data_IF_003203654711
#
_entry.id   IF_003203654711
#
_cell.length_a   1.000
_cell.length_b   1.000
_cell.length_c   1.000
_cell.angle_alpha   90.00
_cell.angle_beta   90.00
_cell.angle_gamma   90.00
#
_symmetry.space_group_name_H-M   'P 1'
#
loop_
_entity.id
_entity.type
_entity.pdbx_description
1 polymer ?
#
# COMPACT_ATOMS: atom_id res chain seq x y z
N UNK A 1 -45.34 -33.02 85.06
CA UNK A 1 -46.38 -31.64 84.57
C UNK A 1 -45.51 -31.02 83.74
N UNK A 2 -45.56 -30.98 82.54
CA UNK A 2 -45.39 -29.69 81.29
C UNK A 2 -44.32 -28.78 81.49
N UNK A 3 -42.92 -29.05 80.84
CA UNK A 3 -42.89 -28.16 79.74
C UNK A 3 -42.52 -27.02 79.57
N UNK A 4 -41.22 -26.44 79.76
CA UNK A 4 -40.82 -25.73 78.54
C UNK A 4 -39.63 -25.00 77.76
N UNK A 5 -39.17 -25.69 77.22
CA UNK A 5 -37.90 -25.48 76.42
C UNK A 5 -37.53 -24.01 76.26
N UNK A 6 -36.24 -23.05 76.69
CA UNK A 6 -35.95 -22.14 76.00
C UNK A 6 -34.49 -21.93 75.46
N UNK A 7 -35.21 -22.30 73.90
CA UNK A 7 -33.90 -21.81 73.11
C UNK A 7 -33.38 -20.33 73.08
N UNK A 8 -31.96 -20.58 73.47
CA UNK A 8 -31.63 -19.18 73.14
C UNK A 8 -30.72 -19.59 71.59
N UNK A 9 -30.85 -19.16 70.49
CA UNK A 9 -30.07 -18.82 69.26
C UNK A 9 -29.67 -18.13 69.23
N UNK A 10 -28.09 -17.84 69.10
CA UNK A 10 -27.28 -16.33 69.02
C UNK A 10 -27.37 -16.33 67.59
N UNK A 11 -27.70 -15.22 67.09
CA UNK A 11 -27.61 -14.45 65.50
C UNK A 11 -26.33 -14.26 65.07
N UNK A 12 -25.42 -15.00 64.67
CA UNK A 12 -24.25 -14.26 64.43
C UNK A 12 -24.98 -14.13 62.98
N UNK A 13 -24.97 -12.87 62.51
CA UNK A 13 -25.21 -12.65 60.76
C UNK A 13 -23.80 -12.33 60.46
N UNK A 14 -23.48 -13.33 59.44
CA UNK A 14 -21.89 -13.09 58.61
C UNK A 14 -22.46 -12.38 57.63
N UNK A 15 -22.48 -11.20 57.58
CA UNK A 15 -22.44 -10.31 56.78
C UNK A 15 -20.60 -10.32 55.79
N UNK A 16 -21.43 -11.82 54.56
CA UNK A 16 -20.16 -11.79 53.55
C UNK A 16 -20.00 -10.17 52.95
N UNK A 17 -19.12 -9.54 52.51
CA UNK A 17 -18.84 -8.31 51.71
C UNK A 17 -19.27 -9.12 50.63
N UNK A 18 -20.54 -8.38 50.08
CA UNK A 18 -20.85 -8.83 48.46
C UNK A 18 -19.32 -7.36 47.73
N UNK A 19 -18.96 -8.32 47.77
CA UNK A 19 -17.81 -7.33 46.63
C UNK A 19 -18.74 -7.01 45.28
N UNK A 20 -18.89 -6.13 45.23
CA UNK A 20 -20.26 -5.67 43.88
C UNK A 20 -18.89 -4.91 42.91
N UNK A 21 -19.07 -5.96 41.81
CA UNK A 21 -18.09 -5.61 40.81
C UNK A 21 -18.73 -4.98 39.90
N UNK A 22 -17.80 -3.73 40.46
CA UNK A 22 -18.35 -2.62 39.86
C UNK A 22 -17.91 -2.61 37.85
N UNK A 23 -18.49 -2.68 37.10
CA UNK A 23 -17.49 -2.33 35.79
C UNK A 23 -17.31 -2.06 35.40
N UNK A 24 -15.52 -2.31 34.58
CA UNK A 24 -14.59 -1.73 34.69
C UNK A 24 -14.86 -0.78 33.88
N UNK A 25 -15.02 0.78 33.35
CA UNK A 25 -15.43 1.11 32.81
C UNK A 25 -14.12 1.10 31.33
N UNK A 26 -14.41 0.78 30.16
CA UNK A 26 -13.19 0.52 29.20
C UNK A 26 -12.37 1.77 29.33
N UNK A 27 -11.26 1.27 29.12
CA UNK A 27 -10.20 2.22 29.16
C UNK A 27 -10.01 2.56 27.79
N UNK A 28 -9.72 3.89 27.73
CA UNK A 28 -9.34 4.55 26.76
C UNK A 28 -8.64 4.07 25.72
N UNK A 29 -8.46 3.18 25.42
CA UNK A 29 -7.13 2.39 24.53
C UNK A 29 -7.68 2.49 22.58
N UNK A 30 -7.15 2.57 21.77
CA UNK A 30 -7.67 2.58 20.54
C UNK A 30 -5.98 2.32 20.01
N UNK A 31 -6.60 0.71 18.61
CA UNK A 31 -5.05 1.00 18.25
C UNK A 31 -5.22 -0.58 17.35
N UNK A 32 -4.69 -0.67 15.80
CA UNK A 32 -4.63 -1.30 14.67
C UNK A 32 -3.34 -1.81 14.29
N UNK A 33 -3.55 -3.04 13.67
CA UNK A 33 -2.06 -3.40 12.74
C UNK A 33 -2.40 -3.02 11.24
N UNK A 34 -1.18 -1.41 11.29
CA UNK A 34 -1.10 -0.76 9.68
C UNK A 34 -0.20 -1.62 8.65
N UNK A 35 0.62 -2.73 9.68
CA UNK A 35 1.92 -3.38 8.64
C UNK A 35 1.99 -4.72 9.27
N UNK A 36 2.07 -6.05 8.34
CA UNK A 36 0.88 -6.17 7.54
C UNK A 36 -0.39 -5.50 7.32
N UNK A 37 -1.01 -4.95 6.59
CA UNK A 37 -2.59 -4.36 7.16
C UNK A 37 -3.53 -5.71 7.19
N UNK A 38 -3.92 -5.27 8.90
CA UNK A 38 -5.27 -6.36 9.33
C UNK A 38 -6.35 -5.76 8.70
N UNK A 39 -7.07 -6.85 8.51
CA UNK A 39 -8.03 -7.10 8.17
C UNK A 39 -9.27 -5.36 7.92
N UNK A 40 -9.16 -5.16 9.03
CA UNK A 40 -10.40 -3.40 9.71
C UNK A 40 -8.75 -2.58 8.66
N UNK A 41 -7.36 -2.57 8.46
CA UNK A 41 -6.64 -1.86 7.63
C UNK A 41 -6.91 -2.00 6.82
N UNK A 42 -7.29 -3.07 6.10
CA UNK A 42 -7.60 -3.17 4.31
C UNK A 42 -9.16 -2.72 4.27
N UNK A 43 -9.95 -2.92 5.30
CA UNK A 43 -11.49 -2.15 5.05
C UNK A 43 -11.26 -0.13 4.95
N UNK A 44 -10.30 0.03 6.14
CA UNK A 44 -10.15 2.03 6.03
C UNK A 44 -9.18 1.88 4.74
N UNK A 45 -8.37 1.14 3.97
CA UNK A 45 -7.97 1.45 2.47
C UNK A 45 -8.71 1.42 1.77
N UNK A 46 -10.13 0.80 1.98
CA UNK A 46 -10.62 0.47 0.46
C UNK A 46 -10.13 -0.78 -0.07
N UNK A 47 -9.24 -1.39 -0.08
CA UNK A 47 -8.81 -2.88 -0.43
C UNK A 47 -10.15 -3.22 -0.22
N UNK A 48 -10.72 -3.93 0.75
CA UNK A 48 -11.45 -4.57 0.84
C UNK A 48 -12.84 -3.94 1.36
N UNK A 49 -13.93 -4.44 0.79
CA UNK A 49 -15.59 -3.54 1.23
C UNK A 49 -16.08 -4.09 2.35
N UNK A 50 -16.33 -2.49 2.85
CA UNK A 50 -16.09 -2.95 4.57
C UNK A 50 -17.51 -2.35 4.83
N UNK A 51 -18.26 -2.72 6.20
CA UNK A 51 -19.43 -2.01 6.89
C UNK A 51 -18.53 -0.63 7.56
N UNK A 52 -18.94 -0.91 8.72
CA UNK A 52 -18.46 1.05 9.92
C UNK A 52 -17.17 0.72 9.78
N UNK A 53 -16.62 -0.62 9.85
CA UNK A 53 -15.32 -0.83 10.72
C UNK A 53 -14.58 0.13 10.34
N UNK A 54 -14.32 0.75 8.38
CA UNK A 54 -12.92 1.58 7.85
C UNK A 54 -13.04 3.13 8.29
N UNK A 55 -14.23 2.92 8.65
CA UNK A 55 -14.12 4.43 9.39
C UNK A 55 -13.13 4.88 10.88
N UNK A 56 -13.21 3.52 11.58
CA UNK A 56 -12.95 3.25 12.73
C UNK A 56 -12.01 1.92 12.95
N UNK A 57 -10.94 1.89 12.21
CA UNK A 57 -10.01 0.49 12.43
C UNK A 57 -9.34 0.23 13.66
N UNK A 58 -9.14 1.24 14.29
CA UNK A 58 -8.61 1.34 15.88
C UNK A 58 -9.83 0.95 16.76
N UNK A 59 -10.74 0.81 16.54
CA UNK A 59 -12.01 0.63 17.56
C UNK A 59 -12.47 -0.92 18.40
N UNK A 60 -11.62 -2.04 17.56
CA UNK A 60 -12.23 -3.28 17.54
C UNK A 60 -11.74 -4.21 18.39
N UNK A 61 -12.34 -3.75 20.23
CA UNK A 61 -12.55 -3.69 21.41
C UNK A 61 -13.15 -5.28 21.65
N UNK A 62 -12.54 -5.91 22.79
CA UNK A 62 -13.80 -7.11 23.07
C UNK A 62 -12.97 -7.60 24.61
N UNK A 63 -14.09 -8.78 25.49
CA UNK A 63 -13.62 -8.67 26.49
C UNK A 63 -12.24 -9.72 25.94
N UNK A 64 -11.13 -10.17 26.86
CA UNK A 64 -9.76 -10.57 27.22
C UNK A 64 -10.19 -12.30 26.51
N UNK A 65 -9.25 -12.83 26.12
CA UNK A 65 -9.15 -14.32 25.45
C UNK A 65 -10.20 -14.64 24.55
N UNK A 66 -10.76 -13.94 23.83
CA UNK A 66 -11.79 -14.66 22.59
C UNK A 66 -10.69 -14.60 21.33
N UNK A 67 -10.96 -15.12 19.95
CA UNK A 67 -10.51 -15.27 19.16
C UNK A 67 -11.21 -15.33 17.76
N UNK A 68 -12.36 -14.19 18.00
CA UNK A 68 -12.58 -13.59 16.62
C UNK A 68 -11.86 -12.61 16.53
N UNK A 69 -11.74 -12.21 15.04
CA UNK A 69 -11.18 -11.04 14.22
C UNK A 69 -11.89 -9.83 15.08
N UNK A 70 -13.53 -10.13 15.16
CA UNK A 70 -14.44 -8.52 15.56
C UNK A 70 -14.38 -8.67 16.85
N UNK A 71 -13.32 -8.99 17.44
CA UNK A 71 -13.60 -9.04 19.06
C UNK A 71 -15.47 -9.45 19.89
N UNK A 72 -15.53 -10.31 19.13
CA UNK A 72 -17.06 -10.36 19.51
C UNK A 72 -18.35 -8.89 19.42
N UNK A 73 -17.41 -8.15 18.68
CA UNK A 73 -18.31 -7.39 18.42
C UNK A 73 -19.30 -7.19 16.93
N UNK A 74 -20.54 -7.27 17.57
CA UNK A 74 -21.77 -7.86 16.00
C UNK A 74 -21.05 -6.49 15.49
N UNK A 75 -21.00 -5.21 15.29
CA UNK A 75 -20.87 -4.30 14.32
C UNK A 75 -19.73 -4.52 13.32
N UNK A 76 -18.82 -5.19 14.13
CA UNK A 76 -17.42 -5.83 13.12
C UNK A 76 -17.63 -6.95 12.29
N UNK A 77 -18.68 -7.92 12.64
CA UNK A 77 -18.80 -9.09 12.41
C UNK A 77 -18.01 -10.10 10.71
N UNK A 78 -18.05 -8.75 10.18
CA UNK A 78 -17.40 -8.52 8.48
C UNK A 78 -15.97 -9.40 8.82
N UNK A 79 -15.19 -8.59 10.23
CA UNK A 79 -13.78 -9.02 10.24
C UNK A 79 -14.01 -10.62 10.43
N UNK A 80 -14.65 -11.61 10.57
CA UNK A 80 -14.90 -12.80 11.00
C UNK A 80 -15.18 -13.49 9.89
N UNK A 81 -15.58 -12.51 8.93
CA UNK A 81 -15.89 -13.10 7.23
C UNK A 81 -14.80 -13.57 6.19
N UNK A 82 -14.02 -14.87 6.39
CA UNK A 82 -13.02 -15.19 5.79
C UNK A 82 -14.21 -15.71 4.05
N UNK A 83 -15.18 -15.46 3.74
CA UNK A 83 -15.51 -15.11 2.58
C UNK A 83 -15.14 -13.66 1.89
N UNK A 84 -14.54 -12.82 2.66
CA UNK A 84 -13.98 -11.82 2.04
C UNK A 84 -13.05 -12.03 1.08
N UNK A 85 -12.67 -10.84 0.08
CA UNK A 85 -11.67 -10.84 -0.09
C UNK A 85 -10.37 -10.29 0.18
N UNK A 86 -10.28 -10.54 1.41
CA UNK A 86 -8.78 -10.34 2.63
C UNK A 86 -7.56 -10.67 1.89
N UNK A 87 -6.82 -9.73 1.19
CA UNK A 87 -5.52 -10.03 0.67
C UNK A 87 -4.57 -9.96 1.64
N UNK A 88 -3.76 -11.13 1.36
CA UNK A 88 -2.90 -12.08 1.81
C UNK A 88 -1.40 -11.36 1.90
N UNK A 89 -1.05 -10.76 2.71
CA UNK A 89 0.53 -10.06 2.66
C UNK A 89 1.46 -11.51 2.50
N UNK A 90 2.57 -11.57 1.56
CA UNK A 90 3.56 -12.67 1.54
C UNK A 90 4.82 -11.86 2.97
N UNK A 91 5.22 -12.74 3.78
CA UNK A 91 5.49 -13.03 4.45
C UNK A 91 6.86 -14.15 4.42
N UNK A 92 7.73 -13.61 4.69
CA UNK A 92 9.42 -14.55 5.05
C UNK A 92 9.21 -15.50 6.71
N UNK A 93 9.64 -15.87 6.55
CA UNK A 93 10.04 -17.15 8.23
C UNK A 93 9.52 -16.28 9.19
N UNK A 94 9.95 -14.92 8.99
CA UNK A 94 9.75 -14.26 10.76
C UNK A 94 9.02 -12.79 9.76
N UNK A 95 8.41 -12.08 10.20
CA UNK A 95 8.25 -10.44 9.65
C UNK A 95 7.47 -9.74 11.19
N UNK A 96 8.12 -8.76 10.91
CA UNK A 96 7.77 -7.32 12.11
C UNK A 96 6.30 -6.82 11.73
N UNK A 97 5.57 -7.07 12.83
CA UNK A 97 3.89 -6.28 13.12
C UNK A 97 3.91 -5.09 13.63
N UNK A 98 3.44 -4.43 12.93
CA UNK A 98 3.75 -2.78 13.53
C UNK A 98 1.61 -2.56 13.81
N UNK A 99 2.28 -2.23 14.99
CA UNK A 99 0.80 -1.67 15.45
C UNK A 99 0.92 -0.04 15.78
N UNK A 100 -0.41 0.59 14.87
CA UNK A 100 -0.43 2.40 15.17
C UNK A 100 -1.64 2.28 16.09
N UNK A 101 -0.99 2.82 17.54
CA UNK A 101 -1.75 3.41 18.50
C UNK A 101 -2.33 4.79 18.54
N UNK A 102 -3.84 5.34 17.79
CA UNK A 102 -4.64 6.18 18.08
C UNK A 102 -4.76 6.58 19.44
N UNK A 103 -5.10 5.78 20.45
CA UNK A 103 -4.90 6.72 21.95
C UNK A 103 -4.09 4.81 22.64
N UNK A 104 -2.82 5.55 23.53
CA UNK A 104 -2.26 4.74 23.93
C UNK A 104 -2.83 4.48 25.53
N UNK A 105 -2.32 3.08 25.90
CA UNK A 105 -2.85 2.43 27.07
C UNK A 105 -1.81 1.57 28.05
N UNK A 106 -2.21 1.58 29.27
CA UNK A 106 -1.27 0.34 30.01
C UNK A 106 -1.62 -0.84 29.88
N UNK A 107 -0.77 -1.16 29.32
CA UNK A 107 -0.34 -2.45 28.35
C UNK A 107 0.27 -3.76 28.93
N UNK A 108 -0.35 -4.85 28.93
CA UNK A 108 -0.02 -5.85 29.48
C UNK A 108 1.27 -6.95 28.65
N UNK A 109 0.40 -7.99 27.58
CA UNK A 109 0.68 -8.69 26.91
C UNK A 109 0.17 -7.82 25.18
N UNK A 110 0.75 -8.37 24.11
CA UNK A 110 0.98 -8.14 22.69
C UNK A 110 0.94 -9.91 22.59
N UNK A 111 -0.33 -10.32 21.93
CA UNK A 111 0.06 -12.22 21.87
C UNK A 111 -0.41 -12.39 20.40
N UNK A 112 0.41 -13.44 19.48
CA UNK A 112 0.20 -13.67 17.98
C UNK A 112 -0.57 -14.99 18.13
N UNK A 113 -1.19 -15.46 17.25
CA UNK A 113 -1.69 -16.94 17.01
C UNK A 113 -1.77 -17.03 15.44
N UNK A 114 -1.95 -18.17 15.31
CA UNK A 114 -2.58 -19.55 14.06
C UNK A 114 -2.85 -20.23 14.15
N UNK A 115 -3.94 -20.41 13.70
CA UNK A 115 -5.33 -21.57 14.41
C UNK A 115 -5.17 -21.96 15.77
N UNK A 116 -5.29 -21.02 16.66
CA UNK A 116 -5.68 -20.87 18.46
C UNK A 116 -4.20 -21.44 18.86
N UNK A 117 -2.65 -21.36 17.98
CA UNK A 117 -1.45 -21.39 18.79
C UNK A 117 -0.70 -20.25 18.94
N UNK A 118 -0.46 -20.02 19.83
CA UNK A 118 0.04 -19.05 20.48
C UNK A 118 1.75 -19.18 19.72
N UNK A 119 1.87 -18.28 18.55
CA UNK A 119 3.36 -18.19 17.81
C UNK A 119 4.29 -17.37 18.53
N UNK A 120 3.68 -15.81 19.43
CA UNK A 120 4.62 -15.10 19.68
C UNK A 120 3.96 -14.25 20.98
N UNK A 121 4.37 -14.05 22.00
CA UNK A 121 4.10 -13.09 23.33
C UNK A 121 5.12 -11.57 23.45
N UNK A 122 4.86 -11.01 23.94
CA UNK A 122 5.27 -9.78 23.92
C UNK A 122 4.93 -8.77 25.23
N UNK A 123 5.37 -8.72 26.66
CA UNK A 123 4.64 -8.06 27.62
C UNK A 123 5.84 -6.90 28.13
N UNK A 124 4.62 -5.84 28.44
CA UNK A 124 4.83 -4.48 28.53
C UNK A 124 5.00 -4.65 30.15
N UNK A 125 4.48 -5.51 30.69
CA UNK A 125 4.55 -5.55 31.83
C UNK A 125 3.58 -4.32 32.73
N UNK A 126 2.51 -3.62 32.18
CA UNK A 126 1.64 -2.67 32.48
C UNK A 126 2.09 -0.73 32.32
N UNK A 127 3.42 -0.91 31.54
CA UNK A 127 4.34 0.12 30.96
C UNK A 127 2.50 0.83 29.34
N UNK A 128 3.00 1.97 29.84
CA UNK A 128 2.44 2.41 28.23
C UNK A 128 3.08 2.91 27.40
N UNK A 129 2.81 1.86 26.11
CA UNK A 129 3.76 1.81 24.90
C UNK A 129 3.75 3.36 24.10
N UNK A 130 4.78 3.52 23.11
CA UNK A 130 5.05 4.40 22.12
C UNK A 130 4.03 4.17 21.39
N UNK A 131 3.66 5.00 20.32
CA UNK A 131 2.61 5.57 19.11
C UNK A 131 2.61 4.28 18.13
N UNK A 132 3.87 4.22 18.18
CA UNK A 132 3.94 3.09 17.26
C UNK A 132 4.78 1.77 17.87
N UNK A 133 4.32 0.59 17.99
CA UNK A 133 4.79 -0.52 18.64
C UNK A 133 5.43 -1.90 17.01
N UNK A 134 6.66 -2.14 17.34
CA UNK A 134 6.90 -3.29 16.56
C UNK A 134 7.52 -4.87 17.26
N UNK A 135 6.66 -5.81 16.53
CA UNK A 135 7.08 -6.91 16.87
C UNK A 135 7.52 -7.95 16.12
N UNK A 136 8.49 -8.45 16.26
CA UNK A 136 8.92 -9.53 15.29
C UNK A 136 8.72 -10.59 15.47
N UNK A 137 7.67 -11.12 14.82
CA UNK A 137 7.38 -13.03 14.67
C UNK A 137 7.77 -13.73 13.71
N UNK A 138 8.54 -15.03 14.73
CA UNK A 138 9.12 -15.99 13.61
C UNK A 138 7.76 -16.76 13.38
N UNK A 139 6.97 -17.30 12.73
CA UNK A 139 6.25 -18.47 12.29
C UNK A 139 6.86 -19.68 12.37
N UNK A 140 7.47 -19.77 12.64
CA UNK A 140 8.14 -21.55 13.01
C UNK A 140 8.01 -22.39 12.35
N UNK A 141 7.57 -23.09 12.06
CA UNK A 141 7.17 -24.16 10.62
C UNK A 141 5.44 -24.10 10.19
N UNK A 142 4.83 -22.70 10.28
CA UNK A 142 3.87 -22.36 9.50
C UNK A 142 4.24 -22.24 8.43
N UNK A 143 3.52 -22.36 7.20
CA UNK A 143 3.68 -22.03 5.90
C UNK A 143 2.43 -21.61 5.22
N UNK A 144 2.23 -21.26 3.80
CA UNK A 144 1.70 -21.01 3.12
C UNK A 144 0.66 -19.52 3.36
N UNK A 145 -0.86 -19.51 3.19
CA UNK A 145 -1.79 -18.59 3.37
C UNK A 145 -2.63 -19.27 4.69
N UNK A 146 -2.24 -18.23 6.03
CA UNK A 146 -2.54 -18.43 7.21
C UNK A 146 -3.11 -16.82 8.03
N UNK A 147 -3.81 -17.15 8.18
CA UNK A 147 -4.76 -16.10 9.36
C UNK A 147 -4.00 -15.74 10.68
N UNK A 148 -3.42 -14.73 10.68
CA UNK A 148 -2.56 -14.14 12.29
C UNK A 148 -3.58 -13.70 12.91
N UNK A 149 -3.88 -13.88 14.24
CA UNK A 149 -4.63 -13.05 15.01
C UNK A 149 -3.83 -12.43 16.20
N UNK A 150 -3.50 -11.19 16.16
CA UNK A 150 -2.76 -10.28 17.14
C UNK A 150 -4.24 -9.58 17.73
N UNK A 151 -3.44 -9.69 19.20
CA UNK A 151 -4.69 -9.29 20.64
C UNK A 151 -3.34 -8.55 21.36
N UNK A 152 -3.89 -7.20 21.56
CA UNK A 152 -3.52 -6.23 22.53
C UNK A 152 -4.18 -6.48 23.79
N UNK A 153 -3.53 -6.95 24.65
CA UNK A 153 -4.18 -6.92 26.00
C UNK A 153 -3.53 -5.96 27.13
N UNK A 154 -4.81 -4.95 27.40
CA UNK A 154 -4.38 -3.51 28.11
C UNK A 154 -4.70 -3.92 29.36
N UNK A 155 -3.49 -3.50 30.56
CA UNK A 155 -3.00 -4.03 31.66
C UNK A 155 -4.49 -3.96 32.45
N UNK A 156 -4.80 -2.85 32.33
CA UNK A 156 -5.99 -2.36 33.59
C UNK A 156 -7.47 -2.69 33.36
N UNK A 157 -7.95 -3.47 32.45
CA UNK A 157 -8.94 -3.52 31.79
C UNK A 157 -9.36 -4.97 31.58
N UNK A 158 -10.48 -5.69 31.89
CA UNK A 158 -11.09 -6.90 31.12
C UNK A 158 -10.74 -7.02 29.84
N UNK A 159 -10.82 -6.14 28.79
CA UNK A 159 -10.92 -5.64 27.43
C UNK A 159 -9.41 -5.68 26.90
N UNK A 160 -9.24 -6.51 25.69
CA UNK A 160 -8.74 -6.33 24.91
C UNK A 160 -8.93 -6.11 23.06
N UNK A 161 -7.94 -5.50 22.56
CA UNK A 161 -7.75 -5.03 21.06
C UNK A 161 -7.42 -6.37 20.08
N UNK A 162 -8.44 -6.58 19.11
CA UNK A 162 -8.06 -7.97 18.13
C UNK A 162 -8.15 -6.94 16.62
N UNK A 163 -6.84 -7.80 15.95
CA UNK A 163 -6.68 -7.48 14.60
C UNK A 163 -5.97 -8.96 14.04
N UNK A 164 -7.05 -9.03 12.34
CA UNK A 164 -6.84 -10.38 12.28
C UNK A 164 -5.53 -10.21 10.66
N UNK A 165 -4.69 -10.58 10.53
CA UNK A 165 -4.08 -10.14 9.27
C UNK A 165 -3.59 -11.52 8.69
N UNK A 166 -4.17 -11.65 7.40
CA UNK A 166 -4.13 -12.58 6.46
C UNK A 166 -2.64 -12.00 5.52
N UNK A 167 -1.92 -13.66 6.05
CA UNK A 167 -0.28 -13.65 5.41
C UNK A 167 -0.22 -14.66 4.47
N UNK A 168 0.97 -14.62 3.94
CA UNK A 168 1.27 -15.78 3.02
C UNK A 168 2.88 -16.38 3.37
N UNK A 169 2.89 -17.17 4.64
CA UNK A 169 4.56 -17.54 5.44
C UNK A 169 5.26 -18.30 3.95
N UNK A 170 6.17 -17.96 3.42
CA UNK A 170 7.42 -18.81 3.28
C UNK A 170 6.97 -18.45 1.33
N UNK A 171 5.66 -18.24 1.04
CA UNK A 171 5.23 -17.93 -0.21
C UNK A 171 6.17 -16.70 -0.60
N UNK A 172 6.44 -16.99 -1.50
CA UNK A 172 6.94 -15.69 -2.66
C UNK A 172 5.82 -15.38 -3.35
N UNK A 173 4.83 -14.39 -4.33
CA UNK A 173 3.27 -14.13 -4.58
C UNK A 173 3.58 -15.19 -5.74
N UNK A 174 3.48 -16.88 -5.69
CA UNK A 174 3.29 -17.51 -6.79
C UNK A 174 3.34 -18.97 -5.76
N UNK A 175 1.86 -19.09 -5.55
CA UNK A 175 1.54 -20.86 -5.14
C UNK A 175 0.83 -20.88 -6.02
N UNK A 176 0.18 -22.21 -6.74
CA UNK A 176 -0.80 -22.02 -7.47
C UNK A 176 -2.11 -23.07 -6.99
N UNK A 177 -3.15 -23.12 -6.41
CA UNK A 177 -4.39 -23.34 -6.02
C UNK A 177 -5.78 -22.48 -5.76
N UNK A 178 -6.85 -21.82 -6.64
CA UNK A 178 -7.81 -21.23 -6.56
C UNK A 178 -8.20 -19.82 -6.96
N UNK A 179 -8.76 -18.82 -7.16
CA UNK A 179 -9.44 -18.50 -8.39
C UNK A 179 -9.07 -17.51 -9.15
N UNK A 180 -8.37 -16.98 -10.40
CA UNK A 180 -8.24 -15.96 -11.32
C UNK A 180 -7.30 -14.47 -10.47
N UNK A 181 -6.69 -12.86 -11.23
CA UNK A 181 -5.44 -12.72 -10.58
C UNK A 181 -5.95 -11.79 -9.51
N UNK A 182 -5.12 -11.99 -8.68
CA UNK A 182 -4.73 -10.47 -8.07
C UNK A 182 -3.21 -9.75 -8.33
N UNK A 183 -3.70 -8.93 -9.32
CA UNK A 183 -2.30 -7.81 -9.25
C UNK A 183 -1.12 -8.28 -8.70
N UNK A 184 -0.27 -8.74 -10.11
CA UNK A 184 0.94 -9.42 -10.05
C UNK A 184 1.83 -8.03 -8.83
N UNK A 185 2.57 -8.46 -8.22
CA UNK A 185 3.72 -8.02 -7.45
C UNK A 185 4.77 -7.36 -8.79
N UNK A 186 4.80 -5.49 -8.54
CA UNK A 186 5.54 -5.01 -9.43
C UNK A 186 7.16 -6.20 -9.74
N UNK A 187 7.77 -6.21 -10.74
CA UNK A 187 8.47 -6.89 -11.73
C UNK A 187 10.28 -6.47 -10.61
N UNK A 188 9.83 -5.17 -10.62
CA UNK A 188 11.27 -4.94 -9.95
C UNK A 188 10.89 -4.70 -8.56
N UNK A 189 11.54 -5.02 -7.70
CA UNK A 189 11.85 -5.33 -6.09
C UNK A 189 12.67 -4.05 -5.43
N UNK A 190 11.97 -3.46 -4.34
CA UNK A 190 12.75 -2.35 -4.31
C UNK A 190 14.37 -2.24 -4.06
N UNK A 191 14.75 -3.89 -3.46
CA UNK A 191 16.23 -3.82 -3.26
C UNK A 191 17.01 -3.16 -5.04
N UNK A 192 16.24 -3.99 -5.88
CA UNK A 192 16.51 -3.79 -7.24
C UNK A 192 16.24 -2.12 -7.97
N UNK A 193 15.12 -1.19 -7.50
CA UNK A 193 14.37 0.10 -7.39
C UNK A 193 15.79 0.86 -7.17
N UNK A 194 16.73 0.40 -5.72
CA UNK A 194 17.73 1.32 -4.92
C UNK A 194 18.97 1.21 -5.82
N UNK A 195 19.08 -0.17 -6.14
CA UNK A 195 20.23 -0.51 -7.07
C UNK A 195 19.81 0.57 -8.41
N UNK A 196 19.33 1.02 -9.08
CA UNK A 196 18.98 1.69 -10.16
C UNK A 196 19.15 2.88 -9.69
N UNK A 197 18.15 3.60 -8.67
CA UNK A 197 18.31 4.59 -8.35
C UNK A 197 19.35 5.23 -7.27
N UNK A 198 20.30 4.81 -7.22
CA UNK A 198 21.28 5.03 -5.52
C UNK A 198 20.88 6.60 -5.08
N UNK A 199 20.84 7.35 -5.76
CA UNK A 199 21.27 8.94 -5.82
C UNK A 199 19.46 9.76 -6.30
N UNK A 200 18.38 8.56 -6.01
CA UNK A 200 17.08 9.88 -6.29
C UNK A 200 17.05 10.67 -5.38
N UNK A 201 16.32 11.65 -5.62
CA UNK A 201 15.74 12.26 -4.67
C UNK A 201 14.61 11.67 -4.22
N UNK A 202 14.64 11.61 -2.56
CA UNK A 202 13.42 11.62 -1.53
C UNK A 202 12.52 11.40 -1.72
N UNK A 203 11.76 12.09 -2.21
CA UNK A 203 10.49 12.45 -3.19
C UNK A 203 10.09 11.10 -3.63
N UNK A 204 11.28 10.21 -4.73
CA UNK A 204 10.49 9.18 -5.25
C UNK A 204 10.90 8.12 -4.28
N UNK A 205 9.85 7.39 -3.77
CA UNK A 205 9.61 6.33 -2.59
C UNK A 205 8.96 4.78 -3.50
N UNK A 206 9.64 3.71 -3.33
CA UNK A 206 9.28 2.46 -4.10
C UNK A 206 7.90 2.49 -3.64
N UNK A 207 7.67 2.54 -2.29
CA UNK A 207 6.33 2.41 -1.77
C UNK A 207 5.46 3.34 -2.43
N UNK A 208 5.43 4.48 -2.49
CA UNK A 208 5.04 5.44 -3.53
C UNK A 208 4.54 4.77 -5.06
N UNK A 209 5.51 4.33 -5.35
CA UNK A 209 5.20 3.17 -7.04
C UNK A 209 4.30 2.16 -6.48
N UNK A 210 4.37 1.59 -5.66
CA UNK A 210 3.82 0.25 -5.72
C UNK A 210 2.23 0.61 -5.39
N UNK A 211 2.23 1.47 -4.74
CA UNK A 211 0.72 2.27 -4.16
C UNK A 211 0.03 2.62 -4.89
N UNK A 212 0.63 3.42 -6.11
CA UNK A 212 0.46 3.76 -7.59
C UNK A 212 -0.39 2.83 -8.75
N UNK A 213 0.02 1.48 -8.72
CA UNK A 213 0.18 0.57 -9.40
C UNK A 213 -1.69 -0.11 -9.06
N UNK A 214 -2.13 -0.16 -8.15
CA UNK A 214 -3.91 0.09 -8.23
C UNK A 214 -4.12 0.71 -8.82
N UNK A 215 -3.56 1.93 -9.35
CA UNK A 215 -5.09 3.01 -10.54
C UNK A 215 -4.87 1.99 -11.97
N UNK A 216 -3.69 1.12 -12.15
CA UNK A 216 -3.89 0.61 -13.52
C UNK A 216 -3.55 -1.05 -13.21
N UNK A 217 -4.34 -2.04 -13.00
CA UNK A 217 -4.02 -3.09 -12.75
C UNK A 217 -3.80 -4.19 -14.06
N UNK A 218 -3.69 -4.05 -15.07
CA UNK A 218 -3.54 -4.36 -16.32
C UNK A 218 -1.90 -3.99 -16.45
N UNK A 219 -1.36 -2.88 -15.94
CA UNK A 219 0.23 -2.40 -16.03
C UNK A 219 1.31 -3.39 -15.56
N UNK A 220 2.20 -4.38 -15.97
CA UNK A 220 3.09 -5.00 -15.41
C UNK A 220 2.22 -6.39 -14.88
N UNK A 221 1.10 -6.57 -15.31
CA UNK A 221 0.40 -7.56 -15.15
C UNK A 221 -0.60 -8.26 -16.27
N UNK A 222 -0.16 -8.14 -17.81
CA UNK A 222 -0.60 -8.88 -18.90
C UNK A 222 0.72 -9.22 -19.67
N UNK A 223 -0.04 -10.18 -20.37
CA UNK A 223 1.49 -11.17 -21.03
C UNK A 223 1.84 -11.84 -20.05
N UNK A 224 2.85 -12.73 -20.72
CA UNK A 224 3.61 -13.68 -19.76
C UNK A 224 4.80 -12.96 -19.53
N UNK A 225 5.62 -13.47 -18.29
CA UNK A 225 6.57 -12.80 -17.05
C UNK A 225 7.47 -12.19 -18.00
N UNK A 226 8.07 -12.74 -19.04
CA UNK A 226 9.29 -12.19 -19.57
C UNK A 226 8.35 -10.80 -20.47
N UNK A 227 6.92 -10.42 -20.71
CA UNK A 227 6.62 -9.44 -21.02
C UNK A 227 6.44 -8.39 -19.98
N UNK A 228 5.77 -9.24 -18.61
CA UNK A 228 5.97 -7.81 -17.59
C UNK A 228 6.75 -7.27 -17.02
N UNK A 229 8.14 -8.30 -16.83
CA UNK A 229 9.71 -7.40 -16.97
C UNK A 229 9.71 -6.64 -17.93
N UNK A 230 9.63 -6.81 -19.10
CA UNK A 230 9.53 -5.88 -20.26
C UNK A 230 9.30 -5.00 -19.95
N UNK A 231 8.00 -4.85 -19.40
CA UNK A 231 7.31 -3.54 -19.52
C UNK A 231 7.69 -2.74 -18.03
N UNK A 232 7.84 -3.61 -17.16
CA UNK A 232 8.50 -2.85 -15.70
C UNK A 232 9.51 -2.19 -16.63
N UNK A 233 11.04 -2.57 -17.15
CA UNK A 233 11.29 -2.34 -17.57
C UNK A 233 11.67 -1.04 -18.13
N UNK A 234 10.49 -1.24 -19.32
CA UNK A 234 10.27 0.10 -20.40
C UNK A 234 9.87 1.24 -19.61
N UNK A 235 9.03 1.27 -18.92
CA UNK A 235 8.33 2.19 -17.84
C UNK A 235 9.37 2.86 -17.23
N UNK A 236 10.31 1.95 -16.21
CA UNK A 236 11.40 2.22 -15.40
C UNK A 236 12.67 3.43 -16.21
N UNK A 237 12.82 2.71 -17.36
CA UNK A 237 14.06 3.37 -18.42
C UNK A 237 13.85 4.64 -18.37
N UNK A 238 12.10 4.77 -18.57
CA UNK A 238 12.12 6.04 -19.53
C UNK A 238 11.67 6.85 -18.24
N UNK A 239 11.24 6.56 -17.00
CA UNK A 239 11.40 7.54 -15.64
C UNK A 239 12.95 7.88 -15.66
N UNK A 240 13.26 6.65 -15.94
CA UNK A 240 15.17 7.16 -15.12
C UNK A 240 15.78 8.58 -16.53
N UNK A 241 15.47 8.17 -18.12
CA UNK A 241 15.80 9.52 -18.81
C UNK A 241 15.15 10.63 -18.56
N UNK A 242 13.56 10.36 -18.20
CA UNK A 242 12.84 12.18 -17.94
C UNK A 242 13.53 12.79 -16.86
N UNK A 243 13.81 11.64 -16.03
CA UNK A 243 13.64 12.55 -14.35
C UNK A 243 15.66 12.73 -13.85
N UNK A 244 16.32 12.42 -14.53
CA UNK A 244 17.83 12.21 -14.84
C UNK A 244 18.08 11.05 -13.24
N UNK A 245 17.29 10.07 -13.66
CA UNK A 245 17.76 8.72 -12.51
C UNK A 245 16.81 9.54 -11.19
N UNK A 246 15.55 9.82 -11.82
CA UNK A 246 14.86 10.09 -10.65
C UNK A 246 15.29 11.43 -9.59
N UNK A 247 16.27 12.25 -10.06
CA UNK A 247 17.07 13.27 -9.14
C UNK A 247 16.39 14.51 -9.16
N UNK A 248 15.43 14.22 -10.39
CA UNK A 248 14.83 15.46 -10.55
C UNK A 248 13.17 15.28 -10.16
N UNK A 249 12.09 15.88 -9.85
CA UNK A 249 11.03 16.28 -9.61
C UNK A 249 9.89 17.31 -10.60
N UNK A 250 11.30 18.25 -10.13
CA UNK A 250 10.32 19.33 -11.72
C UNK A 250 11.35 19.18 -12.71
N UNK A 251 10.78 20.12 -13.67
CA UNK A 251 11.98 20.23 -14.85
C UNK A 251 12.52 21.49 -14.41
N UNK A 252 13.96 21.26 -15.05
CA UNK A 252 15.24 21.78 -14.76
C UNK A 252 15.09 23.41 -15.05
N UNK A 253 14.94 23.79 -15.84
CA UNK A 253 14.90 24.91 -17.38
C UNK A 253 14.06 25.76 -17.08
N UNK A 254 13.51 26.84 -15.87
CA UNK A 254 12.20 27.69 -15.41
C UNK A 254 12.23 28.65 -16.44
N UNK A 255 12.93 29.06 -17.81
CA UNK A 255 12.57 29.59 -18.69
C UNK A 255 11.36 29.41 -19.62
N UNK A 256 11.30 27.60 -19.74
CA UNK A 256 10.48 27.19 -20.30
C UNK A 256 9.46 26.99 -19.45
N UNK A 257 9.00 27.48 -18.83
CA UNK A 257 7.47 27.03 -17.72
C UNK A 257 6.34 28.04 -18.38
N UNK A 258 6.80 28.78 -18.70
CA UNK A 258 5.18 29.91 -19.78
C UNK A 258 4.94 29.13 -20.94
N UNK A 259 5.80 28.00 -21.40
CA UNK A 259 5.41 27.64 -22.98
C UNK A 259 4.18 26.44 -22.59
N UNK A 260 3.76 25.93 -21.45
CA UNK A 260 3.24 25.00 -21.36
C UNK A 260 1.94 25.33 -20.91
N UNK A 261 1.39 26.44 -21.07
CA UNK A 261 -0.37 26.90 -21.23
C UNK A 261 -0.65 26.72 -22.81
N UNK A 262 -1.86 26.11 -22.91
CA UNK A 262 -2.08 26.28 -23.98
C UNK A 262 -3.77 27.09 -23.95
N UNK A 263 -3.64 27.98 -24.55
CA UNK A 263 -4.59 29.04 -23.82
C UNK A 263 -6.26 29.00 -24.92
N UNK A 264 -5.76 27.83 -26.18
CA UNK A 264 -6.95 27.49 -27.21
C UNK A 264 -7.87 26.74 -26.23
N UNK A 265 -6.93 26.18 -25.18
CA UNK A 265 -8.14 25.34 -24.37
C UNK A 265 -9.69 25.98 -23.52
N UNK A 266 -10.12 25.30 -23.65
CA UNK A 266 -11.87 26.00 -23.08
C UNK A 266 -11.63 26.48 -21.68
N UNK A 267 -11.17 25.45 -20.82
CA UNK A 267 -10.58 25.45 -19.58
C UNK A 267 -9.29 26.39 -18.96
N UNK A 268 -8.81 27.01 -19.70
CA UNK A 268 -7.14 27.48 -19.62
C UNK A 268 -6.40 26.93 -18.74
N UNK A 269 -5.68 28.21 -18.06
CA UNK A 269 -4.91 27.84 -17.23
C UNK A 269 -4.97 28.48 -15.56
N UNK A 270 -5.88 27.36 -15.35
CA UNK A 270 -6.82 28.33 -14.19
C UNK A 270 -5.26 28.55 -12.88
N UNK A 271 -4.37 27.63 -12.94
CA UNK A 271 -3.70 27.42 -11.52
C UNK A 271 -2.47 28.58 -12.22
N UNK A 272 -2.39 28.82 -13.51
CA UNK A 272 -1.46 30.19 -14.06
C UNK A 272 -0.90 29.79 -15.48
N UNK A 273 -0.31 30.88 -16.11
CA UNK A 273 -0.07 30.23 -17.16
C UNK A 273 1.62 29.95 -17.59
N UNK A 274 2.22 29.66 -16.61
CA UNK A 274 4.02 29.34 -15.70
C UNK A 274 3.51 27.91 -15.16
N UNK A 275 2.13 27.51 -14.47
CA UNK A 275 2.41 26.33 -13.66
C UNK A 275 2.08 24.98 -14.11
N UNK A 276 2.18 24.77 -15.55
CA UNK A 276 2.27 23.25 -16.02
C UNK A 276 3.36 22.80 -16.57
N UNK A 277 4.76 23.24 -15.71
CA UNK A 277 5.81 22.57 -16.57
C UNK A 277 6.19 21.16 -16.28
N UNK A 278 7.07 20.56 -16.58
CA UNK A 278 6.95 19.33 -16.28
C UNK A 278 7.15 18.30 -14.86
N UNK A 279 6.60 17.66 -14.71
CA UNK A 279 6.26 16.98 -12.74
C UNK A 279 6.58 15.73 -13.06
N UNK A 280 7.44 15.41 -11.94
CA UNK A 280 6.98 13.66 -11.80
C UNK A 280 8.05 12.82 -12.62
N UNK A 281 7.64 11.66 -12.38
CA UNK A 281 8.29 10.52 -13.31
C UNK A 281 8.52 10.40 -14.25
N UNK A 282 7.28 11.14 -15.43
CA UNK A 282 6.84 11.46 -16.51
C UNK A 282 7.05 12.39 -17.13
N UNK A 283 8.00 13.93 -16.60
CA UNK A 283 7.51 15.03 -16.52
C UNK A 283 6.00 15.52 -17.11
N UNK A 284 4.79 15.08 -16.21
CA UNK A 284 3.70 15.48 -16.84
C UNK A 284 3.66 17.08 -17.23
N UNK A 285 3.64 17.52 -18.37
CA UNK A 285 3.43 18.43 -18.92
C UNK A 285 2.24 19.09 -19.66
N UNK A 286 1.68 21.02 -19.80
CA UNK A 286 0.64 20.92 -20.11
C UNK A 286 -0.25 20.79 -19.74
N UNK A 287 -1.72 21.86 -19.24
CA UNK A 287 -2.02 22.13 -18.92
C UNK A 287 -3.95 21.38 -19.27
N UNK A 288 -3.72 20.84 -20.78
CA UNK A 288 -4.62 19.66 -21.25
C UNK A 288 -3.89 18.28 -20.98
N UNK A 289 -2.58 17.83 -20.49
CA UNK A 289 -2.25 16.92 -19.72
C UNK A 289 -2.62 16.53 -18.34
N UNK A 290 -2.20 17.92 -17.59
CA UNK A 290 -2.85 17.96 -16.20
C UNK A 290 -4.41 17.55 -16.07
N UNK A 291 -5.35 18.27 -16.95
CA UNK A 291 -7.00 18.16 -17.03
C UNK A 291 -6.95 16.35 -17.18
N UNK A 292 -6.58 16.04 -18.34
CA UNK A 292 -6.94 14.93 -19.06
C UNK A 292 -6.09 13.52 -17.73
N UNK A 293 -5.61 13.56 -16.87
CA UNK A 293 -4.65 13.34 -15.97
C UNK A 293 -5.65 13.39 -15.02
N UNK A 294 -5.67 14.12 -14.31
CA UNK A 294 -6.88 14.71 -13.13
C UNK A 294 -8.02 13.72 -13.19
N UNK A 295 -8.63 14.53 -14.59
CA UNK A 295 -10.05 13.86 -14.69
C UNK A 295 -10.31 11.70 -14.35
N UNK A 296 -9.07 11.35 -15.21
CA UNK A 296 -9.06 9.77 -14.69
C UNK A 296 -8.43 9.36 -13.87
N UNK A 297 -8.05 9.98 -12.93
CA UNK A 297 -7.09 9.73 -11.30
C UNK A 297 -8.22 10.47 -10.49
N UNK A 298 -9.00 10.79 -10.68
CA UNK A 298 -10.14 11.76 -9.65
C UNK A 298 -9.64 13.07 -8.92
N UNK A 299 -8.05 13.28 -9.34
CA UNK A 299 -7.30 14.03 -8.30
C UNK A 299 -7.67 15.56 -9.34
N UNK A 300 -7.76 16.61 -8.71
CA UNK A 300 -7.75 18.01 -9.71
C UNK A 300 -6.45 19.12 -10.14
N UNK A 301 -5.46 18.47 -10.79
CA UNK A 301 -4.22 18.15 -11.34
C UNK A 301 -4.12 19.75 -12.24
N UNK A 302 -5.39 20.51 -12.67
CA UNK A 302 -5.53 21.53 -13.81
C UNK A 302 -5.47 22.83 -12.92
N UNK A 303 -6.21 22.35 -11.58
CA UNK A 303 -6.19 23.45 -10.71
C UNK A 303 -5.19 23.60 -9.81
N UNK A 304 -4.57 22.33 -9.30
CA UNK A 304 -3.52 21.94 -8.36
C UNK A 304 -2.46 21.60 -8.61
N UNK A 305 -1.92 21.62 -9.88
CA UNK A 305 -0.70 21.28 -10.81
C UNK A 305 0.26 20.94 -9.94
N UNK A 306 0.78 21.43 -8.76
CA UNK A 306 1.50 21.30 -8.09
C UNK A 306 1.70 19.80 -6.70
N UNK A 307 0.62 19.31 -7.00
CA UNK A 307 0.36 18.02 -5.95
C UNK A 307 1.46 16.70 -6.95
N UNK A 308 1.74 16.69 -8.54
CA UNK A 308 2.09 16.16 -8.81
C UNK A 308 4.13 15.95 -8.74
N UNK A 309 4.13 17.17 -7.58
CA UNK A 309 5.37 17.09 -7.42
C UNK A 309 5.70 17.18 -6.27
N UNK A 310 4.71 17.14 -5.18
CA UNK A 310 4.53 17.33 -3.45
C UNK A 310 4.08 16.24 -3.15
N UNK A 311 2.89 15.21 -3.57
CA UNK A 311 2.74 13.86 -3.46
C UNK A 311 2.98 12.81 -4.31
N UNK A 312 4.06 11.89 -3.48
CA UNK A 312 4.69 10.99 -4.26
C UNK A 312 3.78 10.15 -5.21
N UNK A 313 2.49 9.56 -4.78
CA UNK A 313 1.53 8.63 -5.04
C UNK A 313 1.28 9.28 -6.50
N UNK A 314 0.58 10.50 -6.12
CA UNK A 314 0.11 11.37 -7.04
C UNK A 314 0.98 11.54 -8.41
N UNK A 315 2.05 11.80 -8.21
CA UNK A 315 3.30 11.78 -8.57
C UNK A 315 2.77 9.86 -10.37
N UNK A 316 2.92 9.32 -9.37
CA UNK A 316 3.80 7.96 -9.88
C UNK A 316 2.01 7.58 -10.56
N UNK A 317 0.69 8.38 -10.17
CA UNK A 317 -0.35 8.04 -10.70
C UNK A 317 -0.37 8.56 -12.07
N UNK A 318 0.50 9.94 -12.11
CA UNK A 318 0.62 10.75 -13.13
C UNK A 318 1.54 9.52 -14.17
N UNK A 319 2.16 8.88 -13.85
CA UNK A 319 3.13 8.71 -14.60
C UNK A 319 2.97 7.55 -15.32
N UNK A 320 2.17 6.69 -14.50
CA UNK A 320 1.30 5.07 -14.90
C UNK A 320 0.01 5.58 -15.90
N UNK A 321 -0.86 6.60 -15.87
CA UNK A 321 -1.55 7.36 -16.36
C UNK A 321 -0.98 7.71 -17.86
N UNK A 322 0.27 8.58 -17.88
CA UNK A 322 0.00 8.20 -19.47
C UNK A 322 0.73 7.19 -20.28
N UNK A 323 1.53 6.27 -19.33
CA UNK A 323 2.02 4.99 -19.80
C UNK A 323 1.23 3.75 -20.17
N UNK A 324 -0.51 4.04 -19.75
CA UNK A 324 -1.51 2.97 -20.23
C UNK A 324 -2.75 3.98 -21.09
N UNK A 325 -2.48 5.09 -21.02
CA UNK A 325 -3.43 5.64 -21.50
C UNK A 325 -3.13 6.57 -22.58
N UNK A 326 -2.01 7.05 -22.73
CA UNK A 326 -1.65 8.44 -23.64
C UNK A 326 -0.59 7.59 -25.15
N UNK A 327 -0.97 8.08 -26.22
CA UNK A 327 -0.41 7.56 -27.21
C UNK A 327 0.87 8.50 -27.46
N UNK A 328 0.65 9.72 -27.09
CA UNK A 328 1.67 11.21 -27.50
C UNK A 328 1.72 11.46 -28.74
N UNK A 329 2.90 11.52 -29.81
CA UNK A 329 3.11 11.40 -30.78
C UNK A 329 3.57 10.11 -31.59
N UNK A 330 3.11 9.28 -30.94
CA UNK A 330 2.82 7.97 -31.35
C UNK A 330 1.85 7.59 -31.67
N UNK A 331 1.31 6.07 -32.05
CA UNK A 331 0.22 5.19 -32.45
C UNK A 331 -0.35 4.38 -31.25
N UNK A 332 0.19 4.28 -30.33
CA UNK A 332 -0.22 3.35 -29.94
C UNK A 332 0.20 3.43 -28.00
N UNK A 333 -0.46 3.38 -27.20
CA UNK A 333 0.12 3.43 -25.76
C UNK A 333 1.57 2.78 -25.10
N UNK A 334 2.53 3.32 -24.33
CA UNK A 334 3.75 2.00 -24.14
C UNK A 334 3.19 0.77 -23.30
N UNK A 335 1.95 0.55 -22.78
CA UNK A 335 1.79 -0.24 -22.28
C UNK A 335 1.02 -1.23 -23.84
N UNK A 336 0.32 -0.94 -24.25
CA UNK A 336 -0.12 -1.52 -25.84
C UNK A 336 1.78 -1.95 -26.52
N UNK A 337 2.07 -0.87 -26.70
CA UNK A 337 3.61 -1.30 -27.65
C UNK A 337 4.65 -2.73 -26.77
N UNK A 338 4.46 -2.82 -25.37
CA UNK A 338 4.92 -3.65 -24.60
C UNK A 338 4.54 -5.00 -25.07
N UNK A 339 2.96 -4.71 -24.26
CA UNK A 339 2.11 -6.03 -24.15
C UNK A 339 2.00 -7.02 -25.19
N UNK A 340 1.90 -6.03 -26.49
CA UNK A 340 1.90 -6.52 -28.22
C UNK A 340 2.81 -7.03 -28.96
N UNK A 341 4.33 -6.65 -27.74
CA UNK A 341 5.95 -6.77 -28.95
C UNK A 341 5.77 -6.13 -30.12
N UNK A 342 5.69 -4.75 -30.04
CA UNK A 342 5.66 -3.39 -31.44
C UNK A 342 7.37 -3.42 -30.56
N UNK A 343 7.68 -3.16 -29.41
CA UNK A 343 9.07 -3.05 -29.01
C UNK A 343 9.38 -1.31 -28.23
N UNK A 344 10.03 -1.78 -27.67
CA UNK A 344 10.12 -0.17 -26.62
C UNK A 344 10.51 0.85 -27.65
N UNK A 345 11.09 1.30 -29.00
CA UNK A 345 11.04 2.42 -29.79
C UNK A 345 9.77 2.60 -29.54
N UNK A 346 8.77 1.97 -29.50
CA UNK A 346 7.21 2.67 -29.73
C UNK A 346 6.89 3.36 -28.03
N UNK A 347 7.51 3.24 -27.11
CA UNK A 347 7.81 3.74 -26.04
C UNK A 347 8.05 5.07 -26.16
N UNK A 348 9.60 5.18 -26.94
CA UNK A 348 9.94 6.19 -26.67
C UNK A 348 9.37 6.89 -27.84
N UNK A 349 8.76 7.08 -28.69
CA UNK A 349 7.88 7.81 -29.71
C UNK A 349 6.59 8.00 -29.52
N UNK A 350 6.19 7.28 -28.00
CA UNK A 350 4.93 7.81 -27.32
C UNK A 350 5.30 8.90 -26.45
N UNK A 351 6.68 9.05 -25.86
CA UNK A 351 6.69 9.83 -25.12
C UNK A 351 7.31 11.37 -25.58
N UNK A 352 8.28 10.88 -26.12
CA UNK A 352 9.10 12.43 -26.96
C UNK A 352 9.34 11.85 -28.42
N UNK A 353 8.78 11.18 -28.94
CA UNK A 353 8.98 10.68 -30.31
C UNK A 353 8.76 12.06 -31.46
N UNK A 354 8.34 13.16 -31.36
CA UNK A 354 8.11 14.34 -32.04
C UNK A 354 9.87 14.92 -32.33
N UNK A 355 10.32 14.92 -31.18
CA UNK A 355 11.96 15.26 -31.08
C UNK A 355 13.19 14.51 -31.32
N UNK A 356 12.46 13.18 -30.87
CA UNK A 356 13.95 12.57 -30.46
C UNK A 356 13.60 10.86 -32.04
N UNK A 357 13.00 10.63 -32.38
CA UNK A 357 12.77 9.27 -32.88
C UNK A 357 13.14 10.21 -34.95
N UNK A 358 12.76 9.16 -35.39
CA UNK A 358 13.32 9.61 -37.14
C UNK A 358 14.62 9.95 -37.37
N UNK A 359 15.81 9.87 -36.31
CA UNK A 359 16.58 10.36 -36.69
C UNK A 359 17.09 11.74 -35.72
N UNK A 360 15.49 12.60 -35.20
CA UNK A 360 15.81 13.74 -34.82
C UNK A 360 16.93 14.30 -33.05
N UNK A 361 16.80 12.90 -32.55
CA UNK A 361 17.61 13.15 -31.99
C UNK A 361 18.42 11.59 -31.39
N UNK A 362 19.49 10.85 -32.33
CA UNK A 362 19.56 9.62 -31.63
C UNK A 362 20.06 9.43 -30.87
N UNK A 363 21.19 10.29 -29.60
CA UNK A 363 21.89 9.94 -28.72
C UNK A 363 20.54 10.11 -27.17
N UNK A 364 19.79 10.92 -27.87
CA UNK A 364 18.74 10.34 -26.62
C UNK A 364 18.17 9.18 -26.66
N UNK A 365 17.32 8.76 -27.84
CA UNK A 365 17.19 7.50 -28.09
C UNK A 365 18.24 6.14 -27.63
N UNK A 366 19.45 6.61 -27.81
CA UNK A 366 20.11 5.87 -27.68
C UNK A 366 20.66 5.23 -25.59
N UNK A 367 20.30 6.73 -25.45
CA UNK A 367 20.33 6.80 -23.69
C UNK A 367 19.60 5.81 -23.32
N UNK A 368 17.97 6.39 -23.65
CA UNK A 368 16.76 5.34 -23.21
C UNK A 368 16.73 4.07 -23.27
N UNK A 369 17.26 3.62 -24.64
CA UNK A 369 17.71 2.21 -24.89
C UNK A 369 19.03 1.54 -24.33
N UNK A 370 19.91 2.10 -23.44
CA UNK A 370 21.24 1.95 -22.58
C UNK A 370 19.81 1.40 -21.35
N UNK A 371 19.37 2.47 -20.68
CA UNK A 371 18.96 2.54 -19.76
C UNK A 371 17.61 1.10 -19.12
N UNK A 372 17.31 1.03 -20.88
CA UNK A 372 16.51 -0.40 -20.88
C UNK A 372 16.79 -1.19 -20.77
N UNK A 373 18.03 -1.69 -20.88
CA UNK A 373 19.12 -2.98 -21.57
C UNK A 373 19.43 -3.13 -20.01
N UNK A 374 20.11 -1.70 -19.43
CA UNK A 374 20.37 -1.94 -17.74
C UNK A 374 19.43 -2.63 -17.02
N UNK A 375 18.05 -2.33 -17.08
CA UNK A 375 16.90 -2.32 -16.00
C UNK A 375 16.59 -4.41 -16.95
N UNK A 376 16.52 -4.13 -18.10
CA UNK A 376 16.00 -5.61 -18.28
C UNK A 376 16.78 -6.69 -18.20
N UNK A 377 18.36 -6.76 -18.01
CA UNK A 377 19.60 -7.06 -17.95
C UNK A 377 19.08 -7.01 -15.85
N UNK A 378 18.99 -6.50 -15.39
CA UNK A 378 18.94 -6.58 -13.92
C UNK A 378 17.60 -7.67 -13.51
N UNK A 379 16.76 -7.36 -14.43
CA UNK A 379 15.22 -8.56 -14.13
C UNK A 379 15.48 -9.72 -14.61
N UNK A 380 16.63 -9.80 -15.69
CA UNK A 380 16.64 -11.11 -15.97
C UNK A 380 16.35 -11.82 -16.88
N UNK A 381 15.93 -10.72 -18.03
CA UNK A 381 14.86 -11.03 -19.21
C UNK A 381 15.31 -10.36 -20.30
N UNK A 382 15.56 -11.10 -21.65
CA UNK A 382 15.76 -10.55 -23.02
C UNK A 382 14.88 -9.06 -23.38
N UNK A 383 15.88 -7.94 -23.89
CA UNK A 383 14.72 -6.82 -23.93
C UNK A 383 13.74 -6.97 -25.71
N UNK A 384 14.19 -7.98 -26.12
CA UNK A 384 12.91 -8.02 -27.28
C UNK A 384 13.87 -6.88 -28.36
N UNK A 385 12.62 -7.51 -29.58
CA UNK A 385 13.01 -6.54 -30.83
C UNK A 385 12.79 -5.35 -30.60
N UNK A 386 12.76 -4.16 -31.78
CA UNK A 386 12.25 -3.30 -32.14
C UNK A 386 13.00 -1.77 -31.01
N UNK A 387 14.23 -1.83 -30.79
CA UNK A 387 14.17 -1.09 -29.45
C UNK A 387 13.93 0.56 -29.84
N UNK A 388 14.89 0.83 -30.94
CA UNK A 388 14.69 2.18 -31.55
C UNK A 388 13.53 3.03 -32.33
N UNK A 389 13.54 3.87 -32.54
CA UNK A 389 12.77 4.77 -33.12
C UNK A 389 13.66 5.86 -33.78
#
# INVERSE_FOLDING_TARGET
>A
MRTTTKIAVLGGILLAPVLAMLPTSPASAHGYISNPPSRQAQCAAGTVECGDIKYEPQSVEGPKGLTSCSGGNSRFAELDDDSKNWQATPVGKTQTFTWSLTARHSTSTWQYFIGGTKIAEFDDGGAQPPATVEHQVDFGSFTGRQKVLAVWNVADTANAFYACIDVNIGGTATDPESPEPVAGEFPVSEAQFNQLFPNRNPFYTYSGLVEALSAYPEFTNSGDEATQKREAAAFIANVAHETGDLQYVVEQNEANYPHYCDTSQPYGCPAGNDQYYGRGPVQLSWNFNYKAAGDALGIDLLNNPNLAATDPAVAWKTGLWYWNTQSGPGTMTPHAAMVNGAGFGETIRAINGAIECNGGNPAQVQSRVDNYREVTSLLGVDPGGNLYC
#
